data_IF_433513686887
#
_entry.id   IF_433513686887
#
_cell.length_a   1.000
_cell.length_b   1.000
_cell.length_c   1.000
_cell.angle_alpha   90.00
_cell.angle_beta   90.00
_cell.angle_gamma   90.00
#
_symmetry.space_group_name_H-M   'P 1'
#
loop_
_entity.id
_entity.type
_entity.pdbx_description
1 polymer ?
#
# COMPACT_ATOMS: atom_id res chain seq x y z
N UNK A 1 27.87 -4.55 -43.34
CA UNK A 1 27.86 -4.24 -42.32
C UNK A 1 26.41 -3.66 -41.69
N UNK A 2 25.99 -2.90 -42.82
CA UNK A 2 24.51 -2.22 -42.71
C UNK A 2 23.43 -3.11 -41.98
N UNK A 3 23.08 -4.53 -41.89
CA UNK A 3 22.57 -5.39 -40.79
C UNK A 3 22.39 -5.47 -39.73
N UNK A 4 23.56 -4.88 -39.12
CA UNK A 4 23.87 -4.50 -37.76
C UNK A 4 24.05 -3.00 -36.90
N UNK A 5 24.09 -2.30 -38.01
CA UNK A 5 23.94 -0.57 -37.60
C UNK A 5 22.33 -0.75 -37.63
N UNK A 6 21.42 -1.47 -38.56
CA UNK A 6 19.86 -1.38 -38.31
C UNK A 6 19.89 -2.08 -36.98
N UNK A 7 19.95 -2.70 -36.54
CA UNK A 7 19.84 -3.41 -34.98
C UNK A 7 19.91 -2.73 -33.39
N UNK A 8 21.00 -2.15 -33.88
CA UNK A 8 21.37 -1.32 -32.26
C UNK A 8 20.51 0.25 -32.40
N UNK A 9 20.11 0.57 -33.99
CA UNK A 9 19.83 1.89 -34.10
C UNK A 9 18.25 2.19 -33.84
N UNK A 10 17.55 0.65 -33.13
CA UNK A 10 16.06 0.43 -33.07
C UNK A 10 15.75 0.47 -31.67
N UNK A 11 17.12 0.43 -30.52
CA UNK A 11 16.57 0.43 -29.50
C UNK A 11 16.74 1.40 -28.89
N UNK A 12 16.61 2.70 -29.19
CA UNK A 12 16.79 4.19 -28.79
C UNK A 12 15.39 5.08 -28.84
N UNK A 13 14.32 4.23 -28.31
CA UNK A 13 13.26 4.58 -28.18
C UNK A 13 12.19 4.57 -27.19
N UNK A 14 12.43 4.90 -25.98
CA UNK A 14 11.37 4.13 -24.90
C UNK A 14 12.26 3.66 -23.82
N UNK A 15 13.99 3.66 -23.63
CA UNK A 15 13.81 3.12 -22.60
C UNK A 15 14.53 3.97 -21.21
N UNK A 16 13.70 4.08 -20.36
CA UNK A 16 13.69 4.78 -19.18
C UNK A 16 15.04 4.20 -18.67
N UNK A 17 15.47 5.60 -17.89
CA UNK A 17 17.22 5.22 -17.10
C UNK A 17 17.07 4.56 -16.27
N UNK A 18 17.70 3.43 -15.52
CA UNK A 18 17.34 3.08 -14.87
C UNK A 18 17.94 3.34 -13.25
N UNK A 19 17.04 4.21 -12.99
CA UNK A 19 17.89 5.13 -11.61
C UNK A 19 16.98 4.37 -10.23
N UNK A 20 16.74 3.63 -10.31
CA UNK A 20 16.55 2.64 -8.57
C UNK A 20 17.19 1.88 -8.69
N UNK A 21 17.80 2.35 -7.59
CA UNK A 21 18.93 0.68 -6.76
C UNK A 21 18.11 0.39 -6.11
N UNK A 22 18.23 -1.28 -5.33
CA UNK A 22 17.41 -1.68 -4.60
C UNK A 22 17.48 -1.06 -2.98
N UNK A 23 18.47 -0.69 -2.51
CA UNK A 23 18.69 0.18 -1.49
C UNK A 23 17.47 1.29 -1.22
N UNK A 24 17.67 2.08 -2.38
CA UNK A 24 16.93 2.99 -2.70
C UNK A 24 15.36 2.98 -2.69
N UNK A 25 14.86 1.74 -3.01
CA UNK A 25 13.53 1.24 -3.04
C UNK A 25 12.85 1.18 -2.26
N UNK A 26 13.89 0.39 -1.09
CA UNK A 26 13.65 -0.33 0.63
C UNK A 26 13.37 0.77 0.79
N UNK A 27 14.43 1.86 1.19
CA UNK A 27 14.52 2.94 1.68
C UNK A 27 12.93 3.69 1.37
N UNK A 28 12.60 3.70 0.54
CA UNK A 28 11.07 4.62 -0.05
C UNK A 28 10.25 3.76 0.69
N UNK A 29 10.08 2.32 0.58
CA UNK A 29 8.88 1.68 1.28
C UNK A 29 8.98 1.72 3.00
N UNK A 30 10.25 2.14 3.17
CA UNK A 30 9.85 2.41 4.96
C UNK A 30 9.59 3.81 4.79
N UNK A 31 9.72 5.10 4.07
CA UNK A 31 9.45 6.18 4.58
C UNK A 31 7.80 6.48 4.31
N UNK A 32 7.40 5.56 3.04
CA UNK A 32 6.37 5.46 2.42
C UNK A 32 5.24 4.98 4.18
N UNK A 33 5.70 4.04 4.65
CA UNK A 33 4.98 3.40 5.95
C UNK A 33 5.05 4.65 7.20
N UNK A 34 5.69 5.62 7.46
CA UNK A 34 5.98 6.24 8.40
C UNK A 34 4.81 7.20 8.81
N UNK A 35 3.77 6.08 9.56
CA UNK A 35 2.60 6.86 9.64
C UNK A 35 2.55 6.61 11.26
N UNK A 36 3.47 6.98 12.61
CA UNK A 36 3.23 6.74 13.80
C UNK A 36 1.91 7.50 14.45
N UNK A 37 1.96 8.15 13.62
CA UNK A 37 0.57 9.27 14.61
C UNK A 37 -0.92 8.27 14.37
N UNK A 38 -1.19 7.89 13.28
CA UNK A 38 -2.15 6.97 13.00
C UNK A 38 -2.38 5.62 14.33
N UNK A 39 -0.89 5.61 14.58
CA UNK A 39 -0.86 4.09 15.05
C UNK A 39 -1.03 4.30 16.76
N UNK A 40 -0.63 5.61 17.10
CA UNK A 40 -0.83 6.61 18.37
C UNK A 40 -2.85 6.47 18.84
N UNK A 41 -3.15 7.16 17.52
CA UNK A 41 -5.01 7.28 17.78
C UNK A 41 -5.59 5.95 17.77
N UNK A 42 -5.03 4.77 16.53
CA UNK A 42 -5.53 3.72 16.97
C UNK A 42 -6.15 2.46 18.00
N UNK A 43 -4.71 3.02 19.08
CA UNK A 43 -4.48 2.17 20.41
C UNK A 43 -5.81 2.60 21.12
N UNK A 44 -5.92 3.54 21.12
CA UNK A 44 -7.19 3.56 22.23
C UNK A 44 -8.43 2.82 22.09
N UNK A 45 -8.71 3.08 20.44
CA UNK A 45 -10.04 2.00 19.61
C UNK A 45 -9.86 0.53 20.50
N UNK A 46 -8.61 0.33 19.21
CA UNK A 46 -7.98 -1.18 20.09
C UNK A 46 -8.18 -2.14 21.65
N UNK A 47 -7.59 -1.08 22.53
CA UNK A 47 -7.55 -1.47 23.96
C UNK A 47 -9.61 -1.28 24.55
N UNK A 48 -9.94 -0.65 23.78
CA UNK A 48 -11.96 -0.45 24.30
C UNK A 48 -12.45 -1.34 23.38
N UNK A 49 -12.12 -1.91 22.60
CA UNK A 49 -12.97 -2.99 21.50
C UNK A 49 -11.89 -4.49 21.95
N UNK A 50 -10.90 -4.98 22.33
CA UNK A 50 -10.31 -5.95 22.15
C UNK A 50 -9.60 -6.08 23.72
N UNK A 51 -9.27 -5.00 24.82
CA UNK A 51 -8.15 -5.25 25.72
C UNK A 51 -6.87 -5.27 25.30
N UNK A 52 -5.88 -5.17 26.23
CA UNK A 52 -4.98 -5.48 26.15
C UNK A 52 -4.63 -6.56 25.35
N UNK A 53 -4.86 -7.82 25.07
CA UNK A 53 -4.38 -9.20 24.91
C UNK A 53 -4.16 -8.89 23.19
N UNK A 54 -5.62 -8.27 22.74
CA UNK A 54 -5.84 -7.77 21.23
C UNK A 54 -4.38 -6.74 21.10
N UNK A 55 -4.18 -6.26 21.43
CA UNK A 55 -2.93 -5.41 20.94
C UNK A 55 -1.56 -6.10 20.66
N UNK A 56 -1.72 -6.87 21.90
CA UNK A 56 -0.13 -8.06 21.48
C UNK A 56 -0.22 -8.99 20.68
N UNK A 57 -1.13 -9.83 21.00
CA UNK A 57 -1.70 -11.06 20.29
C UNK A 57 -2.19 -10.20 18.72
N UNK A 58 -2.84 -9.84 18.59
CA UNK A 58 -3.44 -9.30 17.10
C UNK A 58 -2.37 -9.27 16.39
N UNK A 59 -1.62 -7.80 17.39
CA UNK A 59 -0.42 -7.42 16.20
C UNK A 59 0.78 -8.18 15.81
N UNK A 60 0.79 -9.71 16.85
CA UNK A 60 2.26 -10.27 16.31
C UNK A 60 1.18 -11.18 15.01
N UNK A 61 -0.47 -11.47 15.05
CA UNK A 61 -0.46 -12.21 14.38
C UNK A 61 -0.92 -11.55 12.67
N UNK A 62 -1.20 -10.47 12.95
CA UNK A 62 -1.40 -9.19 11.55
C UNK A 62 0.19 -9.02 11.37
N UNK A 63 1.28 -9.29 11.61
CA UNK A 63 2.13 -9.10 11.10
C UNK A 63 3.20 -10.01 10.76
N UNK A 64 2.80 -11.14 11.46
CA UNK A 64 2.93 -13.07 10.32
C UNK A 64 2.05 -12.73 9.52
N UNK A 65 0.95 -12.38 9.48
CA UNK A 65 -0.23 -12.14 8.01
C UNK A 65 0.04 -11.91 6.65
N UNK A 66 0.69 -9.79 7.12
CA UNK A 66 0.75 -9.68 6.35
C UNK A 66 2.57 -9.99 5.79
N UNK A 67 3.43 -10.16 6.38
CA UNK A 67 4.97 -11.01 5.89
C UNK A 67 4.25 -12.22 4.79
N UNK A 68 3.53 -13.26 5.27
CA UNK A 68 3.22 -14.26 4.18
C UNK A 68 2.83 -13.36 2.68
N UNK A 69 1.85 -12.62 3.30
CA UNK A 69 0.80 -11.57 1.47
C UNK A 69 2.47 -11.21 0.94
N UNK A 70 3.48 -10.21 1.55
CA UNK A 70 4.54 -10.20 1.23
C UNK A 70 5.28 -10.55 0.43
N UNK A 71 5.62 -12.03 1.62
CA UNK A 71 6.64 -13.16 0.52
C UNK A 71 6.06 -13.64 -0.88
N UNK A 72 4.65 -13.92 -0.42
CA UNK A 72 3.90 -14.74 -1.87
C UNK A 72 3.75 -13.55 -3.14
N UNK A 73 3.62 -12.03 -2.64
CA UNK A 73 3.85 -11.42 -3.95
C UNK A 73 5.20 -11.15 -4.07
N UNK A 74 6.22 -11.56 -3.44
CA UNK A 74 7.69 -10.95 -3.97
C UNK A 74 7.90 -12.33 -4.96
N UNK A 75 7.45 -13.49 -4.94
CA UNK A 75 7.60 -14.66 -5.55
C UNK A 75 7.03 -14.52 -6.66
N UNK A 76 5.68 -13.43 -6.79
CA UNK A 76 5.32 -13.19 -7.95
C UNK A 76 5.90 -11.78 -8.77
N UNK A 77 6.72 -11.52 -8.07
CA UNK A 77 7.65 -10.23 -8.44
C UNK A 77 8.66 -10.81 -9.35
N UNK A 78 9.36 -11.69 -8.89
CA UNK A 78 10.63 -12.39 -9.28
C UNK A 78 9.83 -12.99 -10.66
N UNK A 79 9.04 -13.51 -10.89
CA UNK A 79 8.37 -14.19 -12.18
C UNK A 79 8.52 -13.42 -12.92
N UNK A 80 7.50 -12.15 -12.99
CA UNK A 80 7.05 -11.21 -14.24
C UNK A 80 7.29 -9.96 -13.60
N UNK A 81 8.13 -9.23 -13.55
CA UNK A 81 8.46 -7.76 -13.19
C UNK A 81 7.75 -6.63 -14.51
N UNK A 82 6.52 -6.47 -13.64
CA UNK A 82 5.80 -5.76 -14.64
C UNK A 82 5.03 -4.10 -13.52
N UNK A 83 5.24 -3.22 -14.44
CA UNK A 83 4.50 -1.92 -13.87
C UNK A 83 3.25 -1.99 -13.31
N UNK A 84 2.43 -1.86 -12.50
CA UNK A 84 1.18 -2.02 -12.19
C UNK A 84 0.52 -3.42 -11.94
N UNK A 85 1.84 -4.16 -11.42
CA UNK A 85 1.74 -5.56 -11.30
C UNK A 85 0.19 -6.14 -10.96
N UNK A 86 -0.22 -5.29 -10.08
CA UNK A 86 -1.41 -6.09 -8.83
C UNK A 86 -2.57 -6.61 -10.35
N UNK A 87 -3.03 -5.70 -10.67
CA UNK A 87 -3.95 -5.64 -11.82
C UNK A 87 -3.08 -6.60 -13.26
N UNK A 88 -2.41 -7.25 -13.19
CA UNK A 88 -1.39 -7.53 -14.94
C UNK A 88 -1.55 -8.65 -14.02
N UNK A 89 -1.19 -9.22 -13.06
CA UNK A 89 -0.81 -10.43 -12.76
C UNK A 89 -2.23 -11.27 -12.14
N UNK A 90 -2.90 -10.37 -11.53
CA UNK A 90 -4.25 -10.97 -11.35
C UNK A 90 -5.04 -11.47 -12.81
N UNK A 91 -5.12 -10.39 -13.71
CA UNK A 91 -5.48 -10.91 -15.28
C UNK A 91 -4.40 -12.46 -15.76
N UNK A 92 -3.14 -12.00 -15.53
CA UNK A 92 -2.21 -13.09 -16.20
C UNK A 92 -2.37 -14.79 -15.13
N UNK A 93 -2.90 -14.42 -14.19
CA UNK A 93 -2.77 -16.02 -13.45
C UNK A 93 -4.33 -16.60 -13.49
N UNK A 94 -5.09 -15.77 -14.11
CA UNK A 94 -6.34 -16.37 -14.35
C UNK A 94 -6.74 -17.24 -14.94
N UNK A 95 -7.15 -18.51 -14.52
CA UNK A 95 -7.82 -19.76 -15.92
C UNK A 95 -9.11 -19.82 -17.03
N UNK A 96 -9.52 -18.29 -16.27
CA UNK A 96 -10.68 -18.14 -17.30
C UNK A 96 -11.37 -16.52 -16.68
N UNK A 97 -11.54 -15.91 -17.97
CA UNK A 97 -11.90 -14.49 -17.77
C UNK A 97 -11.05 -13.39 -16.79
N UNK A 98 -9.85 -13.51 -17.45
CA UNK A 98 -8.55 -12.85 -17.56
C UNK A 98 -8.84 -11.49 -17.53
N UNK A 99 -9.78 -10.45 -18.09
CA UNK A 99 -10.14 -9.24 -18.53
C UNK A 99 -10.86 -8.97 -17.20
N UNK A 100 -12.00 -9.67 -16.52
CA UNK A 100 -12.76 -9.20 -15.74
C UNK A 100 -11.92 -9.53 -14.04
N UNK A 101 -11.40 -10.44 -14.39
CA UNK A 101 -10.87 -10.43 -12.69
C UNK A 101 -9.37 -9.46 -12.98
N UNK A 102 -9.03 -9.24 -13.52
CA UNK A 102 -8.25 -7.74 -13.50
C UNK A 102 -8.74 -6.67 -13.57
N UNK A 103 -9.99 -6.66 -14.19
CA UNK A 103 -10.23 -5.01 -13.81
C UNK A 103 -11.10 -5.27 -12.48
N UNK A 104 -11.59 -6.01 -11.98
CA UNK A 104 -12.13 -6.14 -10.98
C UNK A 104 -11.38 -5.61 -9.51
N UNK A 105 -9.75 -6.64 -9.57
CA UNK A 105 -8.82 -6.25 -9.02
C UNK A 105 -8.70 -4.62 -9.42
N UNK A 106 -8.36 -3.94 -9.99
CA UNK A 106 -8.12 -2.44 -10.67
C UNK A 106 -9.33 -1.87 -9.58
N UNK A 107 -10.83 -2.02 -10.28
CA UNK A 107 -11.89 -1.66 -9.13
C UNK A 107 -11.57 -1.36 -8.16
N UNK A 108 -11.53 -2.58 -7.20
CA UNK A 108 -11.34 -2.94 -5.87
C UNK A 108 -9.49 -2.01 -5.58
N UNK A 109 -9.26 -1.78 -5.96
CA UNK A 109 -7.89 -0.78 -5.41
C UNK A 109 -8.22 0.43 -5.02
N UNK A 110 -8.75 0.50 -6.74
CA UNK A 110 -9.26 2.36 -6.71
C UNK A 110 -10.58 2.66 -5.45
N UNK A 111 -11.14 1.95 -5.32
CA UNK A 111 -11.75 1.65 -3.85
C UNK A 111 -11.08 2.09 -2.56
N UNK A 112 -10.44 1.01 -2.21
CA UNK A 112 -8.81 0.90 -1.43
C UNK A 112 -8.50 1.80 -1.03
N UNK A 113 -7.96 3.05 -2.16
CA UNK A 113 -7.20 4.43 -2.26
C UNK A 113 -8.07 5.43 -1.97
N UNK A 114 -9.52 5.95 -2.68
CA UNK A 114 -10.25 6.24 -2.03
C UNK A 114 -10.47 6.28 -0.67
N UNK A 115 -11.21 5.18 -0.03
CA UNK A 115 -11.26 4.91 0.97
C UNK A 115 -10.22 5.39 2.12
N UNK A 116 -8.75 5.10 1.61
CA UNK A 116 -7.55 5.58 2.55
C UNK A 116 -7.62 6.98 2.47
N UNK A 117 -7.90 7.28 0.87
CA UNK A 117 -7.75 8.74 1.09
C UNK A 117 -8.61 10.23 2.48
N UNK A 118 -9.65 9.35 2.36
CA UNK A 118 -10.74 9.91 3.07
C UNK A 118 -10.83 9.71 4.38
N UNK A 119 -9.96 8.30 4.51
CA UNK A 119 -9.78 8.33 6.18
C UNK A 119 -9.07 9.35 6.81
N UNK A 120 -7.62 9.23 6.69
CA UNK A 120 -6.72 10.48 6.68
C UNK A 120 -7.09 12.07 6.99
N UNK A 121 -8.23 12.58 6.62
CA UNK A 121 -8.69 13.79 7.18
C UNK A 121 -9.30 13.74 8.36
N UNK A 122 -10.67 12.58 8.05
CA UNK A 122 -11.20 11.88 9.33
C UNK A 122 -10.32 12.14 10.64
N UNK A 123 -9.10 11.24 10.62
CA UNK A 123 -8.49 11.06 11.44
C UNK A 123 -7.77 12.29 12.30
N UNK A 124 -8.00 13.03 11.54
CA UNK A 124 -7.06 14.68 11.97
C UNK A 124 -7.90 15.56 12.02
N UNK A 125 -9.60 15.18 11.54
CA UNK A 125 -10.14 15.80 12.34
C UNK A 125 -10.60 15.41 14.10
N UNK A 126 -10.69 13.92 14.04
CA UNK A 126 -10.77 13.52 15.43
C UNK A 126 -9.93 14.11 16.48
N UNK A 127 -8.00 13.98 15.74
CA UNK A 127 -7.23 14.69 16.75
C UNK A 127 -7.73 15.90 17.01
N UNK A 128 -7.98 17.50 15.94
CA UNK A 128 -8.05 18.60 16.29
C UNK A 128 -9.55 18.56 17.45
N UNK A 129 -10.79 17.94 17.34
CA UNK A 129 -11.52 17.82 18.29
C UNK A 129 -11.28 17.27 19.46
N UNK A 130 -10.69 16.27 19.60
CA UNK A 130 -10.03 15.88 20.88
C UNK A 130 -9.03 16.78 21.83
N UNK A 131 -8.36 17.84 20.92
CA UNK A 131 -7.48 18.54 21.21
C UNK A 131 -8.63 19.67 21.88
N UNK A 132 -9.26 20.17 20.72
CA UNK A 132 -10.41 21.34 20.96
C UNK A 132 -10.62 20.98 22.61
N UNK A 133 -11.58 19.45 23.02
CA UNK A 133 -12.38 19.35 24.33
C UNK A 133 -11.11 19.41 25.79
N UNK A 134 -10.10 19.35 25.09
CA UNK A 134 -8.76 19.04 26.35
C UNK A 134 -8.43 20.22 26.62
N UNK A 135 -8.11 21.34 25.94
CA UNK A 135 -8.42 22.78 25.98
C UNK A 135 -9.64 23.56 26.97
N UNK A 136 -10.56 23.46 26.15
CA UNK A 136 -11.82 24.33 26.46
C UNK A 136 -13.27 23.27 27.33
N UNK A 137 -12.80 22.92 28.41
CA UNK A 137 -14.36 22.28 29.14
C UNK A 137 -15.47 22.45 29.10
N UNK A 138 -15.66 23.38 28.38
CA UNK A 138 -17.27 23.87 28.10
C UNK A 138 -17.45 23.70 26.97
N UNK A 139 -16.45 23.14 25.96
CA UNK A 139 -16.57 22.81 24.50
C UNK A 139 -17.49 21.20 24.20
N UNK A 140 -18.63 21.52 23.59
CA UNK A 140 -19.62 20.37 23.40
C UNK A 140 -19.21 20.25 21.69
N UNK A 141 -18.56 18.79 21.49
CA UNK A 141 -18.54 18.75 19.80
C UNK A 141 -20.31 18.58 19.37
N UNK A 142 -20.74 19.08 17.87
CA UNK A 142 -21.32 19.50 17.06
C UNK A 142 -21.16 18.31 15.56
#
# INVERSE_FOLDING_TARGET
EDKKIKSAQNQSGGALERYINSLSAVNFSFILQSSWIASGATFQFALANGGPASIVYGGIFAGVGTTLVATSLAEMSSMDPTVGAQYRWTASFAPKYNRFFGLMQGWITSFAWICSGTSNPALISNIIVSLATFNNTEYVPK
#
